data_IF_011199433536
#
_entry.id   IF_011199433536
#
_cell.length_a   1.000
_cell.length_b   1.000
_cell.length_c   1.000
_cell.angle_alpha   90.00
_cell.angle_beta   90.00
_cell.angle_gamma   90.00
#
_symmetry.space_group_name_H-M   'P 1'
#
loop_
_entity.id
_entity.type
_entity.pdbx_description
1 polymer ?
#
# COMPACT_ATOMS: atom_id res chain seq x y z
N UNK A 1 16.74 -0.49 17.09
CA UNK A 1 16.74 -0.04 15.48
C UNK A 1 15.42 -0.63 15.21
N UNK A 2 14.97 -1.87 15.10
CA UNK A 2 14.18 -2.66 14.55
C UNK A 2 12.10 -2.13 14.88
N UNK A 3 12.36 -2.12 16.09
CA UNK A 3 11.12 -1.86 16.39
C UNK A 3 10.72 0.08 16.12
N UNK A 4 11.76 0.76 15.91
CA UNK A 4 11.62 2.64 15.49
C UNK A 4 11.48 2.51 13.79
N UNK A 5 12.01 1.22 12.84
CA UNK A 5 11.99 1.56 11.71
C UNK A 5 10.44 0.80 11.17
N UNK A 6 9.60 -0.18 12.03
CA UNK A 6 8.68 -0.51 11.87
C UNK A 6 7.36 0.33 12.67
N UNK A 7 7.90 0.99 13.57
CA UNK A 7 7.29 2.58 13.68
C UNK A 7 7.08 3.53 12.69
N UNK A 8 8.52 4.50 12.40
CA UNK A 8 8.22 4.90 11.26
C UNK A 8 7.38 4.30 9.76
N UNK A 9 7.78 2.84 9.17
CA UNK A 9 7.15 2.00 8.36
C UNK A 9 5.42 1.94 8.40
N UNK A 10 4.73 2.11 9.75
CA UNK A 10 3.55 1.89 10.53
C UNK A 10 2.84 3.48 10.10
N UNK A 11 3.89 4.55 10.14
CA UNK A 11 3.44 6.23 10.55
C UNK A 11 3.37 6.28 8.94
N UNK A 12 3.78 6.12 8.11
CA UNK A 12 3.93 6.17 6.80
C UNK A 12 2.50 5.65 6.19
N UNK A 13 2.20 4.67 6.62
CA UNK A 13 0.98 3.93 6.07
C UNK A 13 -0.36 4.19 6.58
N UNK A 14 0.30 4.54 8.01
CA UNK A 14 -1.49 5.78 8.94
C UNK A 14 -1.45 6.68 8.68
N UNK A 15 -0.58 7.46 7.79
CA UNK A 15 -0.62 8.42 7.24
C UNK A 15 -2.20 8.98 6.78
N UNK A 16 -2.99 9.67 7.33
CA UNK A 16 -4.23 10.06 6.52
C UNK A 16 -4.63 11.32 6.52
N UNK A 17 -4.75 11.51 5.26
CA UNK A 17 -5.66 13.22 4.74
C UNK A 17 -6.21 13.64 5.69
N UNK A 18 -6.71 14.39 6.28
CA UNK A 18 -7.74 15.60 6.64
C UNK A 18 -8.62 15.96 5.88
N UNK A 19 -7.89 16.57 4.88
CA UNK A 19 -8.53 17.39 3.87
C UNK A 19 -8.53 16.93 2.32
N UNK A 20 -8.80 15.52 2.38
CA UNK A 20 -9.06 14.71 1.25
C UNK A 20 -7.93 14.39 0.18
N UNK A 21 -7.30 15.78 0.55
CA UNK A 21 -5.89 16.06 -0.28
C UNK A 21 -4.61 15.22 -0.07
N UNK A 22 -4.60 14.03 -0.51
CA UNK A 22 -3.28 13.27 -0.73
C UNK A 22 -1.96 12.90 -1.13
N UNK A 23 -1.71 14.49 -1.89
CA UNK A 23 -0.71 14.74 -1.88
C UNK A 23 0.69 14.64 -1.44
N UNK A 24 0.24 15.84 -0.66
CA UNK A 24 1.21 15.38 0.71
C UNK A 24 1.63 13.95 1.08
N UNK A 25 1.24 13.21 1.08
CA UNK A 25 1.44 11.37 1.91
C UNK A 25 2.72 11.03 0.94
N UNK A 26 3.61 11.34 2.00
CA UNK A 26 4.97 10.81 1.29
C UNK A 26 4.79 9.25 0.62
N UNK A 27 4.03 8.24 0.65
CA UNK A 27 3.72 6.91 -0.10
C UNK A 27 2.95 7.85 -1.60
N UNK A 28 2.18 8.07 -1.20
CA UNK A 28 1.56 8.30 -2.41
C UNK A 28 2.31 9.56 -3.69
N UNK A 29 3.15 10.53 -3.23
CA UNK A 29 4.65 10.88 -3.95
C UNK A 29 5.29 9.61 -4.28
N UNK A 30 5.99 8.82 -3.21
CA UNK A 30 7.07 7.80 -3.45
C UNK A 30 6.25 6.58 -5.16
N UNK A 31 4.86 6.56 -5.43
CA UNK A 31 4.17 5.48 -5.73
C UNK A 31 4.05 6.69 -7.59
N UNK A 32 3.78 7.92 -7.13
CA UNK A 32 4.46 8.63 -8.44
C UNK A 32 5.37 9.06 -9.25
N UNK A 33 6.18 8.82 -8.38
CA UNK A 33 7.78 8.80 -8.79
C UNK A 33 7.87 7.22 -9.09
N UNK A 34 7.83 6.12 -9.11
CA UNK A 34 7.47 4.66 -9.72
C UNK A 34 6.88 4.94 -10.16
N UNK A 35 5.93 5.40 -10.99
CA UNK A 35 5.43 5.51 -12.19
C UNK A 35 5.86 6.31 -13.45
N UNK A 36 7.05 6.53 -13.31
CA UNK A 36 8.14 7.08 -14.38
C UNK A 36 9.54 6.57 -14.51
N UNK A 37 9.58 6.40 -15.40
CA UNK A 37 10.69 5.69 -16.35
C UNK A 37 11.93 6.26 -15.93
N UNK A 38 13.03 5.57 -14.97
CA UNK A 38 14.34 5.80 -14.58
C UNK A 38 14.91 6.57 -15.68
N UNK A 39 15.14 5.92 -16.95
CA UNK A 39 15.82 6.76 -18.44
C UNK A 39 15.36 7.39 -19.46
N UNK A 40 13.97 7.07 -19.65
CA UNK A 40 13.39 8.00 -20.47
C UNK A 40 12.35 9.14 -20.00
N UNK A 41 12.40 9.98 -20.43
CA UNK A 41 11.27 10.80 -19.73
C UNK A 41 10.10 10.77 -20.24
N UNK A 42 9.71 9.97 -19.61
CA UNK A 42 8.19 8.64 -19.84
C UNK A 42 7.66 8.32 -19.03
N UNK A 43 6.08 8.21 -19.01
CA UNK A 43 5.42 7.49 -18.01
C UNK A 43 5.56 6.10 -17.71
N UNK A 44 5.42 5.32 -17.04
CA UNK A 44 5.37 3.47 -17.42
C UNK A 44 4.01 3.36 -17.93
N UNK A 45 4.35 2.35 -18.65
CA UNK A 45 2.71 1.72 -19.77
C UNK A 45 1.64 1.52 -18.05
N UNK A 46 0.93 1.13 -18.14
CA UNK A 46 -0.20 1.15 -17.18
C UNK A 46 0.22 -0.68 -16.62
N UNK A 47 0.62 -1.35 -17.56
CA UNK A 47 1.34 -3.12 -17.70
C UNK A 47 2.03 -3.02 -17.39
N UNK A 48 3.54 -2.25 -17.27
CA UNK A 48 4.65 -2.39 -16.38
C UNK A 48 4.25 -1.45 -14.96
N UNK A 49 3.72 -0.55 -15.00
CA UNK A 49 3.16 -0.33 -13.15
C UNK A 49 2.23 -0.85 -12.72
N UNK A 50 1.41 -1.46 -12.44
CA UNK A 50 1.01 -2.32 -12.19
C UNK A 50 0.94 -3.26 -11.01
N UNK A 51 2.27 -4.39 -11.44
CA UNK A 51 3.07 -5.35 -10.51
C UNK A 51 3.55 -4.44 -9.49
N UNK A 52 4.10 -3.22 -10.15
CA UNK A 52 5.29 -2.52 -9.25
C UNK A 52 4.18 -1.66 -7.67
N UNK A 53 2.98 -1.30 -8.25
CA UNK A 53 1.31 -1.03 -7.33
C UNK A 53 1.01 -2.07 -6.25
N UNK A 54 0.69 -3.25 -7.29
CA UNK A 54 0.57 -4.54 -6.42
C UNK A 54 1.68 -4.76 -5.40
N UNK A 55 2.63 -4.95 -5.82
CA UNK A 55 3.41 -5.43 -4.71
C UNK A 55 3.75 -4.04 -3.74
N UNK A 56 3.52 -3.15 -4.26
CA UNK A 56 3.11 -2.41 -2.30
C UNK A 56 1.93 -2.33 -1.61
N UNK A 57 1.21 -2.42 -2.64
CA UNK A 57 -0.59 -3.04 -1.88
C UNK A 57 -0.19 -4.21 -0.80
N UNK A 58 0.61 -5.30 -1.53
CA UNK A 58 0.60 -6.23 -0.57
C UNK A 58 1.58 -6.11 0.78
N UNK A 59 2.44 -5.20 0.35
CA UNK A 59 3.28 -5.01 1.42
C UNK A 59 2.44 -4.37 2.62
N UNK A 60 1.99 -3.41 2.15
CA UNK A 60 1.11 -2.28 2.93
C UNK A 60 0.62 -3.05 3.84
N UNK A 61 -0.84 -3.93 2.87
CA UNK A 61 -1.17 -5.35 4.02
C UNK A 61 -0.77 -5.47 4.74
N UNK A 62 0.30 -6.30 4.77
CA UNK A 62 1.26 -6.97 5.61
C UNK A 62 1.31 -6.01 7.03
N UNK A 63 2.10 -5.00 6.51
CA UNK A 63 2.49 -3.45 7.88
C UNK A 63 1.62 -3.72 8.51
N UNK A 64 0.18 -3.05 8.63
CA UNK A 64 -1.31 -2.54 8.36
C UNK A 64 -1.96 -3.93 9.28
N UNK A 65 -1.39 -5.37 8.63
CA UNK A 65 -1.81 -6.12 9.54
C UNK A 65 -1.07 -6.36 11.01
N UNK A 66 0.22 -6.50 10.76
CA UNK A 66 1.13 -6.05 12.14
C UNK A 66 1.00 -5.42 12.81
N UNK A 67 0.79 -3.45 12.77
CA UNK A 67 0.01 -2.99 13.44
C UNK A 67 -1.20 -2.81 13.76
N UNK A 68 -2.20 -3.75 13.19
CA UNK A 68 -3.47 -3.84 13.80
C UNK A 68 -3.20 -4.78 15.03
N UNK A 69 -2.54 -6.08 14.91
CA UNK A 69 -2.69 -6.95 15.60
C UNK A 69 -0.82 -7.61 15.85
N UNK A 70 -0.12 -6.59 16.63
CA UNK A 70 0.92 -7.18 16.84
C UNK A 70 1.25 -8.55 17.06
N UNK A 71 1.95 -9.17 16.63
CA UNK A 71 2.52 -10.88 17.08
C UNK A 71 3.52 -10.34 18.24
N UNK A 72 3.97 -9.95 18.83
CA UNK A 72 4.89 -9.62 19.55
C UNK A 72 4.52 -7.91 20.43
N UNK A 73 4.80 -7.63 21.91
CA UNK A 73 4.59 -6.43 21.83
C UNK A 73 5.95 -5.47 21.75
N UNK A 74 5.47 -4.03 20.99
CA UNK A 74 6.95 -3.14 21.00
C UNK A 74 7.04 -2.47 21.79
N UNK A 75 7.44 -2.53 22.96
CA UNK A 75 7.48 -2.78 24.44
C UNK A 75 8.83 -0.97 24.47
N UNK A 76 9.85 -1.24 23.47
CA UNK A 76 10.77 0.03 23.38
C UNK A 76 10.33 1.04 22.51
N UNK A 77 8.77 1.15 21.99
CA UNK A 77 8.50 2.49 21.35
C UNK A 77 8.13 3.47 22.26
N UNK A 78 8.17 4.42 22.08
CA UNK A 78 7.80 5.83 22.99
C UNK A 78 6.11 5.40 23.87
N UNK A 79 5.47 4.69 22.84
CA UNK A 79 4.36 4.09 22.90
C UNK A 79 4.32 2.95 22.54
N UNK A 80 3.79 2.11 23.83
CA UNK A 80 4.17 0.53 23.63
C UNK A 80 3.01 0.08 22.94
N UNK A 81 3.44 -0.93 21.94
CA UNK A 81 2.49 -1.86 21.10
C UNK A 81 1.95 -2.97 21.78
N UNK A 82 0.87 -2.83 22.32
CA UNK A 82 0.58 -4.40 22.82
C UNK A 82 0.67 -6.01 21.88
N UNK A 83 0.78 -6.84 21.98
CA UNK A 83 0.87 -8.46 21.60
C UNK A 83 -0.72 -8.43 21.08
N UNK A 84 -0.75 -9.09 20.23
CA UNK A 84 -2.25 -9.55 19.84
C UNK A 84 -2.56 -9.96 20.76
N UNK A 85 -2.32 -10.73 21.53
CA UNK A 85 -3.24 -11.76 23.07
C UNK A 85 -3.72 -10.94 23.54
N UNK A 86 -3.44 -9.50 23.47
CA UNK A 86 -3.85 -8.71 24.99
C UNK A 86 -4.76 -7.79 24.92
N UNK A 87 -5.22 -7.54 22.93
CA UNK A 87 -6.56 -7.12 22.79
C UNK A 87 -7.98 -8.05 23.15
N UNK A 88 -8.72 -7.78 23.73
CA UNK A 88 -9.87 -8.20 24.27
C UNK A 88 -10.68 -9.04 23.32
N UNK A 89 -10.37 -8.29 22.05
CA UNK A 89 -11.47 -8.60 20.62
C UNK A 89 -10.28 -8.30 19.83
N UNK A 90 -9.61 -9.09 18.81
CA UNK A 90 -8.59 -8.78 17.50
C UNK A 90 -9.30 -8.66 16.18
N UNK A 91 -10.48 -8.93 16.56
CA UNK A 91 -11.64 -8.86 14.96
C UNK A 91 -12.51 -7.37 15.22
N UNK A 92 -12.59 -7.46 16.41
CA UNK A 92 -13.51 -5.70 16.64
C UNK A 92 -12.20 -4.90 16.20
N UNK A 93 -10.85 -5.03 16.52
CA UNK A 93 -9.41 -4.34 16.49
C UNK A 93 -9.71 -4.40 15.51
N UNK A 94 -9.02 -5.32 14.48
CA UNK A 94 -9.08 -5.80 13.18
C UNK A 94 -9.90 -4.57 12.31
N UNK A 95 -11.58 -4.86 12.17
CA UNK A 95 -12.24 -5.30 11.41
C UNK A 95 -13.14 -3.51 12.04
N UNK A 96 -12.79 -3.38 13.18
CA UNK A 96 -14.08 -2.17 13.79
C UNK A 96 -12.87 -1.17 13.41
N UNK A 97 -11.55 -0.75 13.78
CA UNK A 97 -10.97 -0.08 14.17
C UNK A 97 -10.00 0.24 13.01
N UNK A 98 -8.97 -0.59 12.40
CA UNK A 98 -8.23 -0.06 11.28
C UNK A 98 -8.58 -0.26 10.68
N UNK A 99 -9.13 -1.39 9.63
CA UNK A 99 -9.49 -1.74 8.28
C UNK A 99 -10.60 -0.22 7.89
N UNK A 100 -11.20 -0.01 8.75
CA UNK A 100 -12.20 1.43 7.78
C UNK A 100 -11.39 2.84 7.45
N UNK A 101 -10.20 2.86 8.51
CA UNK A 101 -9.52 3.55 8.61
C UNK A 101 -8.21 3.61 7.35
N UNK A 102 -7.79 2.74 7.53
CA UNK A 102 -6.86 2.52 6.57
C UNK A 102 -6.38 1.34 5.54
N UNK A 103 -7.88 0.58 4.98
CA UNK A 103 -7.47 -0.95 4.44
C UNK A 103 -8.58 -0.94 3.57
N UNK A 104 -9.77 0.15 3.61
CA UNK A 104 -10.80 0.22 2.81
C UNK A 104 -10.25 1.04 1.64
N UNK A 105 -10.31 0.59 0.41
CA UNK A 105 -10.56 1.38 -1.01
C UNK A 105 -11.46 2.68 -0.94
N UNK A 106 -11.33 3.75 -1.13
CA UNK A 106 -11.52 5.08 -0.92
C UNK A 106 -10.93 5.85 0.45
N UNK A 107 -10.71 4.77 1.41
CA UNK A 107 -10.28 6.02 2.73
C UNK A 107 -8.93 6.73 2.35
N UNK A 108 -8.98 7.84 3.04
CA UNK A 108 -7.97 9.03 2.40
C UNK A 108 -6.64 8.48 3.42
N UNK A 109 -6.40 6.98 2.74
CA UNK A 109 -4.98 6.47 3.23
C UNK A 109 -4.49 6.17 1.89
N UNK A 110 -3.04 5.68 2.16
CA UNK A 110 -1.52 5.44 1.41
C UNK A 110 -2.59 4.33 0.56
N UNK A 111 -2.64 3.16 1.55
CA UNK A 111 -3.40 2.08 0.50
C UNK A 111 -4.68 2.65 -0.09
N UNK A 112 -5.37 2.85 0.54
CA UNK A 112 -6.64 3.26 -0.14
C UNK A 112 -6.44 4.42 -1.29
N UNK A 113 -5.62 4.88 -1.49
CA UNK A 113 -5.59 5.62 -3.03
C UNK A 113 -4.56 4.71 -3.76
N UNK A 114 -3.57 3.82 -3.19
CA UNK A 114 -2.87 3.13 -4.24
C UNK A 114 -4.16 2.14 -5.23
N UNK A 115 -5.09 1.79 -4.05
CA UNK A 115 -6.11 0.91 -4.29
C UNK A 115 -6.85 1.46 -5.48
N UNK A 116 -7.36 2.77 -5.50
CA UNK A 116 -7.59 3.56 -6.72
C UNK A 116 -7.07 3.39 -7.74
N UNK A 117 -5.39 3.59 -7.42
CA UNK A 117 -4.55 4.22 -8.64
C UNK A 117 -4.70 2.56 -9.31
N UNK A 118 -4.82 1.74 -8.60
CA UNK A 118 -4.75 -0.01 -9.42
C UNK A 118 -6.08 -0.20 -10.03
N UNK A 119 -6.97 0.23 -9.78
CA UNK A 119 -8.25 -0.05 -10.27
C UNK A 119 -8.78 0.40 -11.46
N UNK A 120 -8.16 1.90 -11.62
CA UNK A 120 -7.90 2.92 -12.55
C UNK A 120 -6.84 1.91 -14.20
N UNK A 121 -5.83 1.72 -13.32
CA UNK A 121 -4.75 1.22 -13.82
C UNK A 121 -4.99 -0.21 -14.93
N UNK A 122 -6.17 -1.20 -14.30
CA UNK A 122 -6.68 -2.12 -14.62
C UNK A 122 -8.00 -1.83 -15.82
N UNK A 123 -7.94 -1.02 -15.42
CA UNK A 123 -9.58 0.11 -16.60
C UNK A 123 -8.58 -0.04 -18.22
N UNK A 124 -7.81 1.03 -18.04
CA UNK A 124 -6.51 1.34 -18.95
C UNK A 124 -6.32 0.14 -19.33
N UNK A 125 -5.62 -0.60 -18.72
CA UNK A 125 -5.10 -2.17 -19.17
C UNK A 125 -6.02 -3.09 -19.88
N UNK A 126 -7.51 -2.84 -19.51
CA UNK A 126 -8.36 -3.89 -20.33
C UNK A 126 -8.75 -2.85 -21.81
N UNK A 127 -8.76 -1.81 -21.50
CA UNK A 127 -9.06 -0.96 -22.87
C UNK A 127 -7.23 -0.85 -24.08
N UNK A 128 -6.36 -1.02 -23.48
CA UNK A 128 -5.06 -1.59 -24.38
C UNK A 128 -5.07 -2.29 -24.86
N UNK A 129 -5.62 -3.67 -24.30
CA UNK A 129 -5.47 -4.94 -24.53
C UNK A 129 -4.41 -5.59 -24.51
N UNK A 130 -3.96 -7.19 -24.55
CA UNK A 130 -3.43 -7.50 -24.33
C UNK A 130 -1.89 -7.07 -25.39
N UNK A 131 -0.46 -7.25 -24.74
CA UNK A 131 0.25 -6.88 -25.57
C UNK A 131 1.07 -8.89 -26.72
N UNK A 132 0.75 -7.96 -28.09
CA UNK A 132 1.07 -9.07 -29.23
C UNK A 132 2.29 -9.74 -28.40
N UNK A 133 1.76 -11.23 -28.28
CA UNK A 133 3.14 -12.10 -28.29
C UNK A 133 3.72 -13.07 -29.93
N UNK A 134 5.03 -12.19 -29.89
CA UNK A 134 5.13 -12.79 -31.29
C UNK A 134 6.18 -13.93 -31.01
N UNK A 135 5.70 -15.38 -30.58
CA UNK A 135 6.88 -16.54 -31.13
C UNK A 135 7.04 -16.81 -32.42
N UNK A 136 8.06 -17.04 -32.05
CA UNK A 136 8.98 -17.85 -33.53
C UNK A 136 8.72 -19.06 -33.75
N UNK A 137 8.46 -19.83 -34.87
CA UNK A 137 8.20 -21.15 -35.05
C UNK A 137 9.42 -21.99 -35.04
N UNK A 138 9.48 -22.71 -34.88
CA UNK A 138 10.52 -24.05 -34.58
C UNK A 138 11.32 -24.55 -35.80
N UNK A 139 11.15 -23.60 -36.58
CA UNK A 139 11.54 -24.27 -38.48
C UNK A 139 13.27 -23.44 -38.67
#
# INVERSE_FOLDING_TARGET
>A
LTENMFQLLAMFWTDTSKNGNMDACALVHFTGVLGIHSTELAYRTAYAFTPLLSSLIWIGRLLLLEYALPLQPYSHLRIPWPARAQYPDQVSRLVGHIHPKYMRRGCFSPLGYMCERMHHARTIASREGPRTNISWSSD
#
